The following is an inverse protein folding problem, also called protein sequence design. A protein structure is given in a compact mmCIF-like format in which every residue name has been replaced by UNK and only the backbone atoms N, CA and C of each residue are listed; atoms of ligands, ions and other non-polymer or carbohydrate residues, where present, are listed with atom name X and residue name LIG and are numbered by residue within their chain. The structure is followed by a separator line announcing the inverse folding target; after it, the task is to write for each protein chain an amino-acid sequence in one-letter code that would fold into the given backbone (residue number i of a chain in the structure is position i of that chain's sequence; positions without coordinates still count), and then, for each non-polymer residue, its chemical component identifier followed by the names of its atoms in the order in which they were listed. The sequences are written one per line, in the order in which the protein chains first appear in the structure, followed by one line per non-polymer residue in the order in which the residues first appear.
data_IF_353042028152
#
_entry.id   IF_353042028152
#
_cell.length_a   1.000
_cell.length_b   1.000
_cell.length_c   1.000
_cell.angle_alpha   90.00
_cell.angle_beta   90.00
_cell.angle_gamma   90.00
#
_symmetry.space_group_name_H-M   'P 1'
#
loop_
_entity.id
_entity.type
_entity.pdbx_description
1 polymer ?
#
# COMPACT_ATOMS: atom_id res chain seq x y z
N UNK A 1 -14.36 9.84 4.50
CA UNK A 1 -13.30 8.78 5.54
C UNK A 1 -11.69 8.57 5.31
N UNK A 2 -10.73 8.84 5.79
CA UNK A 2 -9.80 8.25 5.68
C UNK A 2 -8.96 7.54 6.06
N UNK A 3 -8.14 6.55 5.39
CA UNK A 3 -7.40 5.54 5.99
C UNK A 3 -5.51 5.07 5.10
N UNK A 4 -4.44 5.30 5.85
CA UNK A 4 -3.48 5.44 5.25
C UNK A 4 -3.11 3.53 5.74
N UNK A 5 -2.49 3.20 4.63
CA UNK A 5 -1.92 1.65 5.36
C UNK A 5 -0.42 1.86 4.51
N UNK A 6 0.54 1.06 5.12
CA UNK A 6 1.90 0.47 4.38
C UNK A 6 1.61 -0.48 3.31
N UNK A 7 1.77 -0.11 2.51
CA UNK A 7 1.97 -1.34 1.13
C UNK A 7 3.68 -1.99 0.87
N UNK A 8 4.01 -2.84 1.28
CA UNK A 8 5.10 -3.13 0.85
C UNK A 8 5.46 -4.53 0.17
N UNK A 9 5.98 -4.58 -0.84
CA UNK A 9 6.63 -5.44 -1.77
C UNK A 9 8.23 -5.83 -1.90
N UNK A 10 8.01 -6.66 -1.68
CA UNK A 10 9.58 -8.05 -2.06
C UNK A 10 9.92 -8.85 -2.99
N UNK A 11 8.80 -9.84 -3.19
CA UNK A 11 8.39 -10.22 -4.45
C UNK A 11 6.64 -10.80 -4.16
N UNK A 12 6.67 -11.39 -5.15
CA UNK A 12 4.60 -12.18 -5.85
C UNK A 12 4.44 -12.30 -4.82
N UNK A 13 5.48 -13.02 -3.92
CA UNK A 13 4.51 -14.40 -2.39
C UNK A 13 4.91 -13.56 -1.30
N UNK A 14 6.06 -12.35 -1.09
CA UNK A 14 5.66 -11.39 -0.30
C UNK A 14 5.75 -10.31 -0.45
N UNK A 15 4.21 -9.43 -0.40
CA UNK A 15 3.90 -8.41 -0.32
C UNK A 15 2.21 -8.60 0.60
N UNK A 16 1.77 -7.37 0.92
CA UNK A 16 0.32 -7.23 1.51
C UNK A 16 -0.33 -6.84 0.91
N UNK A 17 -0.61 -6.62 -1.04
CA UNK A 17 -1.44 -6.13 -1.56
C UNK A 17 -2.88 -6.71 -1.48
N UNK A 18 -3.32 -7.08 -0.51
CA UNK A 18 -4.37 -8.43 -0.47
C UNK A 18 -5.51 -6.93 -0.02
N UNK A 19 -4.97 -6.41 1.55
CA UNK A 19 -5.62 -5.26 1.89
C UNK A 19 -5.94 -3.94 1.12
N UNK A 20 -4.92 -3.54 0.15
CA UNK A 20 -5.38 -2.67 -0.50
C UNK A 20 -6.33 -2.91 -1.13
N UNK A 21 -5.93 -4.38 -2.32
CA UNK A 21 -7.58 -4.62 -3.46
C UNK A 21 -8.78 -4.77 -2.21
N UNK A 22 -8.72 -5.22 -1.30
CA UNK A 22 -10.02 -5.36 -0.76
C UNK A 22 -10.58 -3.97 -0.32
N UNK A 23 -10.21 -2.66 0.01
CA UNK A 23 -10.57 -1.47 0.10
C UNK A 23 -10.70 -1.11 -0.95
N UNK A 24 -9.55 -1.65 -2.48
CA UNK A 24 -10.41 -0.78 -3.65
C UNK A 24 -11.75 -1.19 -4.20
N UNK A 25 -11.62 -3.00 -3.47
CA UNK A 25 -13.32 -3.53 -4.31
C UNK A 25 -14.48 -2.66 -3.25
N UNK A 26 -14.22 -2.15 -2.20
CA UNK A 26 -15.67 -1.47 -1.20
C UNK A 26 -15.34 -0.57 -2.04
N UNK A 27 -15.11 0.66 -3.22
CA UNK A 27 -14.96 1.47 -3.41
C UNK A 27 -14.03 2.73 -2.66
N UNK A 28 -13.50 2.30 -2.03
CA UNK A 28 -12.21 3.31 -1.40
C UNK A 28 -11.26 3.72 -2.74
N UNK A 29 -10.73 5.00 -2.64
CA UNK A 29 -9.55 5.39 -3.84
C UNK A 29 -8.28 5.63 -3.09
N UNK A 30 -7.47 5.47 -3.92
CA UNK A 30 -6.03 6.02 -3.69
C UNK A 30 -6.07 7.83 -3.85
N UNK A 31 -6.05 8.62 -2.67
CA UNK A 31 -5.62 10.03 -3.40
C UNK A 31 -4.26 10.24 -2.62
N UNK A 32 -3.07 9.65 -2.12
CA UNK A 32 -1.86 9.60 -2.29
C UNK A 32 -0.65 8.31 -1.96
N UNK A 33 0.06 8.34 -2.75
CA UNK A 33 1.12 7.35 -2.59
C UNK A 33 2.30 8.02 -2.39
N UNK A 34 3.30 7.66 -1.18
CA UNK A 34 4.69 8.67 -1.09
C UNK A 34 5.46 7.01 -0.97
N UNK A 35 6.39 6.94 -1.85
CA UNK A 35 7.45 6.37 -1.54
C UNK A 35 8.28 6.60 -0.35
N UNK A 36 8.78 4.98 0.66
CA UNK A 36 8.88 5.04 1.97
C UNK A 36 10.14 4.48 1.64
N UNK A 37 11.71 5.22 1.66
CA UNK A 37 13.11 4.91 1.36
C UNK A 37 12.85 3.07 1.92
N UNK A 38 13.75 2.58 0.93
CA UNK A 38 14.25 1.52 1.34
C UNK A 38 15.59 1.03 2.19
N UNK A 39 14.95 0.99 3.59
CA UNK A 39 15.94 0.33 4.14
C UNK A 39 16.33 -0.85 4.69
N UNK A 40 17.27 -1.18 3.17
CA UNK A 40 17.93 -2.70 2.80
C UNK A 40 16.93 -3.82 2.42
N UNK A 41 17.90 -4.38 1.69
CA UNK A 41 17.44 -5.88 0.97
C UNK A 41 16.06 -5.46 0.09
N UNK A 42 16.01 -5.25 -1.05
CA UNK A 42 14.92 -5.33 -2.38
C UNK A 42 13.23 -5.03 -2.23
N UNK A 43 13.25 -4.46 -0.82
CA UNK A 43 12.09 -4.42 -0.26
C UNK A 43 11.61 -2.95 -0.43
N UNK A 44 10.29 -2.79 -1.44
CA UNK A 44 9.78 -1.56 -1.81
C UNK A 44 8.47 -1.28 -0.69
N UNK A 45 8.36 -0.58 -0.04
CA UNK A 45 7.89 0.50 1.05
C UNK A 45 6.86 1.54 0.07
N UNK A 46 5.44 1.65 0.50
CA UNK A 46 5.03 2.75 0.12
C UNK A 46 3.77 2.82 1.41
N UNK A 47 3.61 4.56 1.87
CA UNK A 47 2.30 4.67 2.33
C UNK A 47 1.46 5.20 0.86
N UNK A 48 0.25 4.41 1.77
CA UNK A 48 -0.82 5.17 0.67
C UNK A 48 -2.02 5.43 1.84
N UNK A 49 -2.60 6.60 1.03
CA UNK A 49 -3.83 6.92 1.56
C UNK A 49 -5.39 7.14 0.57
N UNK A 50 -5.79 6.37 1.26
CA UNK A 50 -7.42 6.04 1.01
C UNK A 50 -8.66 7.30 1.40
N UNK A 51 -9.31 7.03 0.28
CA UNK A 51 -10.24 7.84 0.74
C UNK A 51 -11.93 7.05 0.69
N UNK A 52 -12.81 7.45 1.23
CA UNK A 52 -14.41 6.51 0.90
C UNK A 52 -15.52 7.92 1.13
#
# INVERSE_FOLDING_TARGET
MQKAIIVSYLTDKKNNLEELNELLSQGWKVVSQSSMGGGGMNTVHSLVILEK
#
